data_IF_662189852596
#
_entry.id   IF_662189852596
#
_cell.length_a   1.000
_cell.length_b   1.000
_cell.length_c   1.000
_cell.angle_alpha   90.00
_cell.angle_beta   90.00
_cell.angle_gamma   90.00
#
_symmetry.space_group_name_H-M   'P 1'
#
loop_
_entity.id
_entity.type
_entity.pdbx_description
1 polymer ?
#
# COMPACT_ATOMS: atom_id res chain seq x y z
N UNK A 1 -31.42 -0.63 22.14
CA UNK A 1 -32.38 0.39 21.50
C UNK A 1 -31.43 1.19 20.96
N UNK A 2 -30.08 1.58 20.39
CA UNK A 2 -29.32 2.62 20.18
C UNK A 2 -28.89 2.29 18.65
N UNK A 3 -28.40 1.00 17.64
CA UNK A 3 -28.62 1.19 16.63
C UNK A 3 -29.19 1.31 15.44
N UNK A 4 -30.45 2.35 16.02
CA UNK A 4 -31.18 2.73 14.98
C UNK A 4 -31.04 4.68 14.59
N UNK A 5 -30.76 4.86 15.18
CA UNK A 5 -30.84 6.64 15.08
C UNK A 5 -29.78 6.89 14.35
N UNK A 6 -28.58 6.24 14.27
CA UNK A 6 -27.50 7.11 13.14
C UNK A 6 -27.55 6.44 11.71
N UNK A 7 -28.04 5.30 11.78
CA UNK A 7 -28.39 4.95 10.36
C UNK A 7 -29.01 5.38 9.80
N UNK A 8 -30.16 5.68 10.27
CA UNK A 8 -31.41 6.69 9.79
C UNK A 8 -30.93 7.75 9.44
N UNK A 9 -30.15 8.46 10.53
CA UNK A 9 -29.88 9.75 9.84
C UNK A 9 -28.36 9.95 9.32
N UNK A 10 -27.53 8.82 8.54
CA UNK A 10 -26.61 8.63 7.40
C UNK A 10 -27.94 8.29 6.42
N UNK A 11 -28.79 7.31 5.85
CA UNK A 11 -29.86 7.32 5.23
C UNK A 11 -30.36 8.27 4.79
N UNK A 12 -31.06 9.59 5.88
CA UNK A 12 -31.99 10.67 5.31
C UNK A 12 -30.83 11.57 5.01
N UNK A 13 -29.27 11.70 4.93
CA UNK A 13 -28.65 13.09 5.17
C UNK A 13 -28.37 12.48 3.61
N UNK A 14 -28.02 11.25 3.11
CA UNK A 14 -27.33 10.99 1.59
C UNK A 14 -28.73 11.07 0.68
N UNK A 15 -29.83 10.91 0.97
CA UNK A 15 -30.99 10.97 0.69
C UNK A 15 -32.02 12.26 0.02
N UNK A 16 -31.33 13.51 1.20
CA UNK A 16 -32.01 14.57 1.31
C UNK A 16 -30.79 15.82 0.33
N UNK A 17 -29.32 15.42 0.32
CA UNK A 17 -28.33 16.02 -0.50
C UNK A 17 -27.55 14.85 -1.31
N UNK A 18 -27.91 14.94 -2.37
CA UNK A 18 -26.97 14.33 -3.52
C UNK A 18 -25.67 14.45 -3.33
N UNK A 19 -24.15 13.77 -3.41
CA UNK A 19 -23.15 13.87 -3.51
C UNK A 19 -22.71 14.67 -4.82
N UNK A 20 -22.30 16.04 -3.69
CA UNK A 20 -21.62 16.97 -4.75
C UNK A 20 -20.18 16.04 -4.73
N UNK A 21 -20.09 15.13 -6.28
CA UNK A 21 -19.10 15.08 -6.81
C UNK A 21 -18.24 15.96 -7.13
N UNK A 22 -16.81 16.37 -6.84
CA UNK A 22 -16.34 17.61 -7.06
C UNK A 22 -15.95 17.49 -8.93
N UNK A 23 -15.45 18.66 -9.17
CA UNK A 23 -15.38 18.56 -11.06
C UNK A 23 -14.02 18.19 -11.27
N UNK A 24 -13.83 17.09 -11.84
CA UNK A 24 -12.90 15.95 -12.54
C UNK A 24 -12.33 16.98 -13.11
N UNK A 25 -11.11 17.88 -12.99
CA UNK A 25 -10.03 18.59 -13.62
C UNK A 25 -9.18 18.19 -13.82
N UNK A 26 -9.03 16.54 -13.88
CA UNK A 26 -8.15 15.65 -14.47
C UNK A 26 -6.67 15.75 -13.96
N UNK A 27 -6.67 16.26 -12.82
CA UNK A 27 -5.29 17.29 -12.71
C UNK A 27 -4.74 17.00 -11.23
N UNK A 28 -6.19 16.42 -10.83
CA UNK A 28 -6.27 16.84 -9.09
C UNK A 28 -5.68 14.48 -8.23
N UNK A 29 -4.35 14.47 -7.82
CA UNK A 29 -3.69 13.80 -7.08
C UNK A 29 -4.91 13.24 -5.37
N UNK A 30 -5.54 14.32 -5.68
CA UNK A 30 -6.43 14.19 -4.57
C UNK A 30 -7.84 13.05 -4.63
N UNK A 31 -8.07 12.86 -5.72
CA UNK A 31 -9.35 11.36 -6.12
C UNK A 31 -8.40 10.62 -6.04
N UNK A 32 -7.24 10.52 -6.23
CA UNK A 32 -6.83 8.85 -5.94
C UNK A 32 -6.10 8.48 -4.59
N UNK A 33 -6.86 9.05 -3.48
CA UNK A 33 -6.51 8.84 -2.05
C UNK A 33 -8.14 8.86 -1.52
N UNK A 34 -9.46 9.33 -2.60
CA UNK A 34 -10.65 9.54 -1.61
C UNK A 34 -10.88 7.96 -1.16
N UNK A 35 -11.63 7.66 -0.03
CA UNK A 35 -11.56 6.42 0.27
C UNK A 35 -10.47 5.46 0.25
N UNK A 36 -9.47 4.98 0.69
CA UNK A 36 -8.50 4.49 1.44
C UNK A 36 -8.80 3.03 1.73
N UNK A 37 -8.21 2.04 1.62
CA UNK A 37 -8.81 0.73 1.93
C UNK A 37 -8.07 0.99 3.32
N UNK A 38 -7.02 1.34 4.09
CA UNK A 38 -6.25 1.80 5.35
C UNK A 38 -5.36 3.04 4.94
N UNK A 39 -5.11 3.83 5.95
CA UNK A 39 -4.49 5.02 6.07
C UNK A 39 -3.90 5.18 7.53
N UNK A 40 -2.87 5.61 7.91
CA UNK A 40 -2.13 5.57 9.31
C UNK A 40 -0.60 6.23 8.87
N UNK A 41 0.07 6.41 10.29
CA UNK A 41 1.11 6.72 10.65
C UNK A 41 1.49 5.41 11.03
N UNK A 42 3.28 5.18 10.23
CA UNK A 42 4.40 4.06 10.49
C UNK A 42 5.57 4.56 10.30
N UNK A 43 5.98 3.47 11.24
CA UNK A 43 7.99 3.78 10.80
C UNK A 43 8.09 2.61 9.71
N UNK A 44 9.16 3.21 8.25
CA UNK A 44 9.74 2.79 7.60
C UNK A 44 10.99 2.21 7.90
N UNK A 45 11.67 1.25 7.61
CA UNK A 45 13.29 0.99 7.76
C UNK A 45 13.80 1.70 5.69
N UNK A 46 14.52 2.46 5.92
CA UNK A 46 15.50 2.59 4.68
C UNK A 46 15.35 1.54 4.05
N UNK A 47 16.39 1.84 2.42
CA UNK A 47 16.41 1.09 1.64
C UNK A 47 18.11 0.39 2.20
N UNK A 48 18.74 1.07 1.54
CA UNK A 48 20.32 1.44 0.84
C UNK A 48 20.46 2.01 2.72
N UNK A 49 20.11 3.03 2.88
CA UNK A 49 20.56 3.31 4.39
C UNK A 49 19.63 3.06 5.73
N UNK A 50 20.22 2.31 6.27
CA UNK A 50 18.96 1.46 7.41
C UNK A 50 18.62 2.99 8.47
N UNK A 51 18.12 3.43 8.29
CA UNK A 51 17.39 4.23 9.29
C UNK A 51 16.04 4.55 9.20
N UNK A 52 15.04 4.68 10.33
CA UNK A 52 13.71 4.52 10.02
C UNK A 52 13.25 6.14 10.02
N UNK A 53 12.38 6.32 9.69
CA UNK A 53 11.55 7.08 9.18
C UNK A 53 10.17 7.24 9.48
N UNK A 54 9.49 7.93 9.94
CA UNK A 54 7.86 8.08 10.23
C UNK A 54 7.65 8.66 9.09
N UNK A 55 6.21 8.29 8.59
CA UNK A 55 5.71 8.62 6.92
C UNK A 55 4.33 8.01 7.80
N UNK A 56 3.20 9.02 6.71
CA UNK A 56 1.66 8.71 6.64
C UNK A 56 1.31 7.79 5.37
N UNK A 57 0.72 6.14 5.79
CA UNK A 57 0.76 5.46 4.86
C UNK A 57 -0.69 5.49 4.32
N UNK A 58 -0.70 4.94 3.43
CA UNK A 58 -2.07 5.10 2.43
C UNK A 58 -2.30 3.90 1.31
N UNK A 59 -3.24 3.55 1.85
CA UNK A 59 -3.01 1.98 1.06
C UNK A 59 -4.64 1.94 0.00
N UNK A 60 -4.37 2.01 -1.36
CA UNK A 60 -5.36 2.07 -2.33
C UNK A 60 -4.48 1.73 -3.68
N UNK A 61 -6.01 1.21 -4.50
CA UNK A 61 -5.49 0.57 -5.93
C UNK A 61 -4.10 -0.15 -5.82
N UNK A 62 -4.33 -0.85 -4.46
CA UNK A 62 -2.89 -1.92 -5.05
C UNK A 62 -2.03 -1.85 -4.57
N UNK A 63 -1.86 -0.48 -4.42
CA UNK A 63 -0.68 0.63 -4.06
C UNK A 63 -0.25 0.67 -2.25
N UNK A 64 0.68 0.86 -2.36
CA UNK A 64 0.83 1.33 -0.99
C UNK A 64 2.02 2.17 -0.76
N UNK A 65 1.10 3.65 -0.63
CA UNK A 65 1.97 4.91 -1.02
C UNK A 65 2.16 5.62 0.75
N UNK A 66 3.46 6.55 0.63
CA UNK A 66 3.48 7.08 1.84
C UNK A 66 4.24 8.08 1.58
N UNK A 67 3.74 9.51 2.60
CA UNK A 67 4.08 10.53 2.35
C UNK A 67 4.75 10.95 3.83
N UNK A 68 5.57 12.42 3.33
CA UNK A 68 5.93 12.80 4.53
C UNK A 68 5.48 13.31 5.94
N UNK A 69 4.26 14.47 5.40
CA UNK A 69 3.42 14.84 6.45
C UNK A 69 1.64 14.32 5.36
N UNK A 70 0.86 14.20 6.24
CA UNK A 70 -0.37 14.53 6.03
C UNK A 70 -1.30 15.06 5.00
N UNK A 71 -0.68 16.38 5.00
CA UNK A 71 -1.12 17.41 3.77
C UNK A 71 -0.30 17.32 2.35
N UNK A 72 0.60 16.75 2.37
CA UNK A 72 1.18 16.55 1.10
C UNK A 72 0.14 15.69 0.36
N UNK A 73 0.28 16.86 -0.96
CA UNK A 73 -0.12 16.37 -2.37
C UNK A 73 0.42 15.54 -3.11
N UNK A 74 1.59 15.24 -3.19
CA UNK A 74 2.46 13.97 -3.39
C UNK A 74 3.44 13.26 -2.66
N UNK A 75 3.09 11.81 -3.39
CA UNK A 75 3.12 10.87 -2.22
C UNK A 75 4.96 10.77 -2.42
N UNK A 76 5.66 10.73 -0.89
CA UNK A 76 7.49 10.42 -1.23
C UNK A 76 7.67 9.26 -1.35
N UNK A 77 6.90 8.16 -1.62
CA UNK A 77 7.29 7.01 -2.96
C UNK A 77 5.95 6.12 -2.49
N UNK A 78 6.05 5.30 -3.49
CA UNK A 78 4.81 4.37 -4.01
C UNK A 78 5.37 3.04 -4.15
N UNK A 79 4.69 1.85 -3.49
CA UNK A 79 5.26 0.25 -3.83
C UNK A 79 4.14 -0.25 -4.27
N UNK A 80 3.90 -0.71 -5.71
CA UNK A 80 3.01 -1.37 -6.26
C UNK A 80 3.15 -3.33 -5.42
N UNK A 81 1.92 -3.32 -4.98
CA UNK A 81 1.59 -4.61 -4.00
C UNK A 81 1.83 -5.84 -4.64
N UNK A 82 1.83 -5.93 -6.16
CA UNK A 82 1.94 -6.85 -6.99
C UNK A 82 2.85 -7.42 -7.35
N UNK A 83 2.72 -9.27 -7.09
CA UNK A 83 3.08 -10.02 -6.72
C UNK A 83 3.97 -9.88 -5.25
N UNK A 84 4.11 -9.54 -4.24
CA UNK A 84 4.14 -9.00 -2.92
C UNK A 84 3.51 -10.21 -2.37
N UNK A 85 4.16 -9.87 -0.99
CA UNK A 85 3.65 -10.95 -0.02
C UNK A 85 3.90 -10.06 1.66
N UNK A 86 3.15 -9.89 2.44
CA UNK A 86 2.79 -9.51 3.62
C UNK A 86 3.38 -10.53 4.82
N UNK A 87 3.98 -10.41 6.17
CA UNK A 87 4.13 -11.13 7.05
C UNK A 87 4.61 -10.67 8.14
N UNK A 88 4.15 -10.90 9.24
CA UNK A 88 5.24 -10.45 10.62
C UNK A 88 6.57 -10.69 10.70
N UNK A 89 7.09 -10.10 11.09
CA UNK A 89 8.56 -9.79 11.61
C UNK A 89 8.99 -9.32 12.79
N UNK A 90 9.66 -9.90 13.48
CA UNK A 90 10.11 -9.85 14.84
C UNK A 90 11.64 -9.09 14.44
N UNK A 91 11.94 -7.79 14.91
CA UNK A 91 12.94 -6.81 14.68
C UNK A 91 13.82 -6.31 15.40
N UNK A 92 15.00 -6.44 16.24
CA UNK A 92 15.47 -5.80 17.04
C UNK A 92 15.53 -4.53 18.12
N UNK A 93 14.74 -4.49 19.07
CA UNK A 93 14.65 -2.90 19.62
C UNK A 93 13.43 -2.66 18.56
N UNK A 94 12.59 -3.15 17.86
CA UNK A 94 11.36 -2.66 17.19
C UNK A 94 10.47 -3.46 17.10
N UNK A 95 9.62 -3.25 17.84
CA UNK A 95 7.89 -4.37 18.06
C UNK A 95 7.12 -4.11 17.07
N UNK A 96 6.34 -5.20 16.93
CA UNK A 96 4.95 -4.78 15.92
C UNK A 96 5.14 -4.61 14.26
N UNK A 97 6.30 -5.34 13.99
CA UNK A 97 6.77 -5.08 12.41
C UNK A 97 6.35 -6.14 11.04
N UNK A 98 6.35 -5.27 10.41
CA UNK A 98 5.55 -6.24 9.17
C UNK A 98 6.72 -6.02 8.53
N UNK A 99 6.48 -7.23 6.79
CA UNK A 99 7.49 -7.11 5.96
C UNK A 99 6.60 -7.68 4.55
N UNK A 100 7.10 -6.52 3.55
CA UNK A 100 6.48 -6.60 2.62
C UNK A 100 7.88 -7.65 1.38
N UNK A 101 7.72 -8.53 0.91
CA UNK A 101 8.97 -8.98 0.38
C UNK A 101 7.98 -9.84 -1.28
N UNK A 102 8.75 -9.94 -1.74
CA UNK A 102 8.52 -10.54 -2.81
C UNK A 102 8.92 -12.48 -2.59
N UNK A 103 7.98 -13.27 -2.20
CA UNK A 103 8.50 -14.63 -2.08
C UNK A 103 8.36 -15.47 -3.23
N UNK A 104 8.85 -15.10 -4.81
CA UNK A 104 8.90 -15.43 -5.93
C UNK A 104 10.44 -15.20 -6.48
N UNK A 105 11.21 -14.06 -6.01
CA UNK A 105 12.32 -13.51 -6.44
C UNK A 105 13.33 -12.97 -4.96
N UNK A 106 13.40 -14.10 -3.84
CA UNK A 106 14.33 -13.80 -2.92
C UNK A 106 15.79 -12.68 -3.68
N UNK A 107 16.23 -11.84 -2.95
CA UNK A 107 17.43 -11.30 -3.06
C UNK A 107 17.39 -9.87 -4.10
N UNK A 108 15.96 -10.26 -5.09
CA UNK A 108 16.34 -9.15 -6.12
C UNK A 108 15.53 -7.86 -5.82
N UNK A 109 15.31 -6.52 -6.22
CA UNK A 109 14.73 -4.95 -5.52
C UNK A 109 12.95 -5.04 -5.98
N UNK A 110 12.38 -4.94 -5.04
CA UNK A 110 11.09 -4.56 -5.46
C UNK A 110 10.75 -3.50 -6.27
N UNK A 111 10.19 -3.45 -6.98
CA UNK A 111 9.57 -2.26 -8.13
C UNK A 111 8.57 -1.59 -7.09
N UNK A 112 9.73 -0.06 -7.08
CA UNK A 112 8.93 1.13 -6.13
C UNK A 112 9.30 1.88 -7.26
N UNK A 113 8.86 3.37 -6.54
CA UNK A 113 9.22 4.45 -6.49
C UNK A 113 9.34 5.62 -5.53
N UNK A 114 10.48 6.62 -5.35
CA UNK A 114 10.50 7.56 -4.19
C UNK A 114 11.07 8.67 -4.63
N UNK A 115 10.58 10.04 -4.18
CA UNK A 115 10.73 11.53 -4.48
C UNK A 115 12.30 11.72 -3.27
N UNK A 116 13.66 12.09 -4.03
CA UNK A 116 14.56 12.07 -3.49
C UNK A 116 13.95 13.56 -2.86
N UNK A 117 15.28 14.50 -1.70
CA UNK A 117 15.35 15.55 -1.16
C UNK A 117 15.43 16.66 -2.15
N UNK A 118 16.11 16.31 -3.05
CA UNK A 118 15.61 17.66 -4.34
C UNK A 118 14.64 17.21 -5.80
N UNK A 119 13.36 16.72 -5.25
CA UNK A 119 12.20 16.37 -5.81
C UNK A 119 12.75 15.44 -6.99
N UNK A 120 13.27 14.84 -7.32
CA UNK A 120 13.73 13.76 -8.11
C UNK A 120 13.17 12.45 -7.96
N UNK A 121 12.37 12.22 -8.75
CA UNK A 121 11.82 10.39 -9.20
C UNK A 121 13.07 9.51 -9.40
N UNK A 122 13.12 8.59 -8.21
CA UNK A 122 14.22 7.48 -8.37
C UNK A 122 13.40 6.35 -8.14
N UNK A 123 14.17 5.43 -8.69
CA UNK A 123 13.67 3.89 -8.02
C UNK A 123 14.03 3.31 -6.63
N UNK A 124 12.87 2.31 -6.13
CA UNK A 124 13.67 1.91 -4.83
C UNK A 124 15.05 1.22 -4.97
N UNK A 125 15.63 1.05 -3.79
CA UNK A 125 16.96 0.28 -3.95
C UNK A 125 16.03 -1.48 -2.50
N UNK A 126 15.13 -1.54 -2.14
CA UNK A 126 14.52 -2.38 -0.63
C UNK A 126 14.60 -3.62 -1.84
N UNK A 127 15.20 -5.02 -1.45
CA UNK A 127 15.12 -5.83 -1.52
C UNK A 127 13.49 -6.93 -1.20
N UNK A 128 13.36 -6.02 0.23
CA UNK A 128 12.01 -5.76 1.08
C UNK A 128 11.23 -4.79 1.85
N UNK A 129 10.62 -4.38 2.84
CA UNK A 129 10.27 -3.18 3.32
C UNK A 129 9.63 -3.87 4.73
N UNK A 130 10.79 -3.02 5.15
CA UNK A 130 10.21 -3.35 7.10
C UNK A 130 9.60 -2.16 7.59
N UNK A 131 8.30 -2.45 7.88
CA UNK A 131 8.07 -1.51 7.97
C UNK A 131 7.01 -2.06 9.99
N UNK A 132 6.81 -0.93 10.91
CA UNK A 132 6.79 -0.92 12.27
C UNK A 132 5.27 -0.12 12.42
N UNK A 133 4.35 -0.99 13.33
CA UNK A 133 3.19 0.38 14.07
C UNK A 133 3.50 0.09 15.13
N UNK A 134 2.46 1.43 15.89
CA UNK A 134 2.55 1.96 17.30
C UNK A 134 2.00 0.25 18.43
N UNK A 135 0.76 -0.50 17.73
CA UNK A 135 0.93 -2.17 18.41
C UNK A 135 0.63 -2.48 17.21
N UNK A 136 0.49 -3.85 17.93
CA UNK A 136 0.04 -5.49 17.48
C UNK A 136 -1.05 -5.52 16.86
N UNK A 137 -2.24 -4.83 17.25
CA UNK A 137 -3.54 -4.60 16.56
C UNK A 137 -2.96 -3.91 15.22
N UNK A 138 -3.01 -2.83 15.25
CA UNK A 138 -2.33 -2.01 14.64
C UNK A 138 -1.54 -2.54 13.39
N UNK A 139 -0.67 -3.55 13.42
CA UNK A 139 0.35 -4.16 12.37
C UNK A 139 -0.81 -5.04 11.76
N UNK A 140 -1.46 -5.65 12.71
CA UNK A 140 -2.25 -7.01 12.06
C UNK A 140 -3.19 -6.51 11.36
N UNK A 141 -3.78 -5.32 11.62
CA UNK A 141 -5.11 -4.77 10.73
C UNK A 141 -4.52 -4.05 9.35
N UNK A 142 -2.82 -3.51 9.59
CA UNK A 142 -2.22 -3.50 8.25
C UNK A 142 -1.97 -4.21 7.31
N UNK A 143 -1.74 -5.76 8.51
CA UNK A 143 -0.83 -7.41 7.37
C UNK A 143 -2.24 -7.64 6.82
N UNK A 144 -3.58 -7.56 7.09
CA UNK A 144 -4.53 -8.18 6.45
C UNK A 144 -5.66 -7.47 5.70
N UNK A 145 -5.52 -5.69 5.78
CA UNK A 145 -5.80 -4.61 4.82
C UNK A 145 -4.67 -5.04 3.65
N UNK A 146 -3.41 -5.37 3.86
CA UNK A 146 -2.35 -5.43 2.93
C UNK A 146 -2.97 -6.76 1.40
N UNK A 147 -3.05 -7.62 2.46
CA UNK A 147 -3.68 -9.02 2.37
C UNK A 147 -4.75 -9.31 1.16
N UNK A 148 -6.10 -8.41 2.01
CA UNK A 148 -7.38 -8.18 0.71
C UNK A 148 -6.72 -7.60 -0.46
N UNK A 149 -5.83 -6.52 -0.68
CA UNK A 149 -5.66 -5.65 -1.53
C UNK A 149 -5.02 -6.22 -2.75
N UNK A 150 -4.06 -6.84 -2.04
CA UNK A 150 -3.56 -8.06 -3.06
C UNK A 150 -4.34 -8.93 -3.29
N UNK A 151 -5.40 -10.11 -2.53
CA UNK A 151 -6.15 -10.77 -3.48
C UNK A 151 -7.19 -10.50 -4.36
N UNK A 152 -7.20 -8.99 -4.57
CA UNK A 152 -8.09 -8.51 -5.47
C UNK A 152 -8.51 -8.33 -7.02
N UNK A 153 -7.25 -8.90 -7.63
CA UNK A 153 -7.04 -9.29 -8.95
C UNK A 153 -7.42 -10.15 -9.76
N UNK A 154 -8.30 -10.35 -9.97
CA UNK A 154 -8.97 -11.33 -10.74
C UNK A 154 -8.36 -12.11 -12.34
N UNK A 155 -7.56 -10.77 -12.40
CA UNK A 155 -6.77 -11.60 -13.66
C UNK A 155 -4.82 -12.00 -13.11
N UNK A 156 -4.26 -10.99 -12.43
CA UNK A 156 -3.62 -12.04 -11.35
C UNK A 156 -3.15 -13.28 -11.67
N UNK A 157 -4.17 -13.78 -11.43
CA UNK A 157 -4.03 -15.56 -11.71
C UNK A 157 -4.05 -15.91 -13.15
N UNK A 158 -4.61 -14.97 -13.70
CA UNK A 158 -5.21 -15.83 -15.35
C UNK A 158 -3.55 -15.09 -16.21
N UNK A 159 -3.25 -14.01 -15.61
CA UNK A 159 -1.89 -13.42 -16.29
C UNK A 159 -0.33 -14.35 -15.88
N UNK A 160 -0.58 -14.85 -14.44
CA UNK A 160 0.64 -15.77 -14.00
C UNK A 160 0.27 -17.45 -14.53
N UNK A 161 -0.75 -17.11 -14.57
CA UNK A 161 -1.09 -18.85 -15.51
C UNK A 161 -0.27 -18.63 -16.20
N UNK A 162 -0.87 -17.83 -17.72
CA UNK A 162 0.07 -17.27 -19.20
C UNK A 162 1.36 -17.47 -18.83
N UNK A 163 1.78 -17.05 -17.79
CA UNK A 163 3.28 -16.56 -17.84
C UNK A 163 3.88 -17.50 -17.65
N UNK A 164 3.53 -18.83 -16.42
CA UNK A 164 4.38 -19.63 -16.36
C UNK A 164 4.12 -21.05 -17.90
N UNK A 165 3.12 -20.88 -18.54
CA UNK A 165 3.20 -21.63 -19.86
C UNK A 165 3.95 -21.41 -20.59
N UNK A 166 4.40 -20.04 -20.83
CA UNK A 166 5.34 -19.63 -21.36
C UNK A 166 6.81 -19.54 -21.44
N UNK A 167 7.09 -19.57 -20.03
CA UNK A 167 8.66 -20.19 -19.60
C UNK A 167 8.59 -21.91 -20.10
N UNK A 168 7.94 -22.75 -19.88
CA UNK A 168 7.59 -24.35 -19.54
C UNK A 168 7.86 -24.47 -21.63
N UNK A 169 7.92 -23.48 -22.20
CA UNK A 169 7.52 -23.74 -23.73
C UNK A 169 8.82 -23.83 -24.66
N UNK A 170 10.30 -22.85 -23.81
CA UNK A 170 11.27 -22.71 -24.43
C UNK A 170 12.11 -24.20 -24.19
N UNK A 171 12.47 -24.97 -25.04
CA UNK A 171 13.27 -25.89 -25.31
C UNK A 171 14.84 -25.20 -24.93
N UNK A 172 15.51 -26.09 -24.53
CA UNK A 172 17.05 -25.40 -24.18
C UNK A 172 17.85 -26.01 -24.99
N UNK A 173 18.16 -25.24 -25.96
CA UNK A 173 19.44 -25.29 -26.92
C UNK A 173 20.73 -25.83 -26.90
#
# INVERSE_FOLDING_TARGET
MCVSLHQQNLYNSIRNEPFKIPEDDGNDLTHTFFNPDREGWLLKLGGRVKTWKRRWFILTDNCLYYFEFTTDKEPRGIIPLENLCVREVMFPRKPYCLELYNPNSRGQKIKACKTETDGRVVEGKHQSYTICAASAEERDDWIESIRASITKDPFYDLVSIRKKKVINKVPEK
#
